data_IF_176476497893
#
_entry.id   IF_176476497893
#
_cell.length_a   1.000
_cell.length_b   1.000
_cell.length_c   1.000
_cell.angle_alpha   90.00
_cell.angle_beta   90.00
_cell.angle_gamma   90.00
#
_symmetry.space_group_name_H-M   'P 1'
#
loop_
_entity.id
_entity.type
_entity.pdbx_description
1 polymer ?
#
# COMPACT_ATOMS: atom_id res chain seq x y z
N UNK A 1 64.42 14.37 40.24
CA UNK A 1 64.89 13.38 39.43
C UNK A 1 63.11 13.01 39.05
N UNK A 2 62.10 13.54 38.21
CA UNK A 2 60.53 13.03 38.40
C UNK A 2 60.33 11.94 37.64
N UNK A 3 60.03 10.84 37.48
CA UNK A 3 59.74 9.90 36.43
C UNK A 3 57.80 9.73 36.77
N UNK A 4 57.66 10.11 35.70
CA UNK A 4 55.96 9.94 35.62
C UNK A 4 55.82 8.45 34.40
N UNK A 5 54.88 7.61 35.02
CA UNK A 5 54.58 6.43 34.16
C UNK A 5 52.96 6.36 34.33
N UNK A 6 52.90 6.18 33.24
CA UNK A 6 51.56 5.78 32.82
C UNK A 6 51.20 4.35 32.95
N UNK A 7 49.70 3.83 33.28
CA UNK A 7 49.27 3.08 32.72
C UNK A 7 47.70 2.51 33.00
N UNK A 8 46.66 3.14 31.96
CA UNK A 8 45.62 2.10 31.38
C UNK A 8 44.59 2.26 32.34
N UNK A 9 43.20 2.84 31.97
CA UNK A 9 42.15 2.66 32.52
C UNK A 9 41.41 1.99 31.51
N UNK A 10 40.95 0.49 32.07
CA UNK A 10 40.71 -0.70 30.99
C UNK A 10 38.83 -0.50 30.62
N UNK A 11 38.08 0.34 29.94
CA UNK A 11 37.01 1.35 29.99
C UNK A 11 36.36 -0.27 29.46
N UNK A 12 35.35 -1.31 29.27
CA UNK A 12 34.65 -1.88 29.07
C UNK A 12 33.66 -1.67 28.45
N UNK A 13 33.75 -1.31 26.58
CA UNK A 13 32.28 -0.82 26.44
C UNK A 13 31.30 -1.84 25.65
N UNK A 14 30.86 -2.52 26.79
CA UNK A 14 29.15 -2.82 26.29
C UNK A 14 28.39 -2.54 25.26
N UNK A 15 28.56 -2.68 24.32
CA UNK A 15 27.71 -2.55 22.65
C UNK A 15 26.43 -3.54 22.98
N UNK A 16 25.41 -3.16 23.82
CA UNK A 16 23.81 -3.77 23.79
C UNK A 16 23.50 -3.67 22.34
N UNK A 17 23.40 -4.33 21.65
CA UNK A 17 22.75 -4.88 20.41
C UNK A 17 21.36 -5.10 20.74
N UNK A 18 20.55 -4.24 20.63
CA UNK A 18 19.20 -4.03 21.10
C UNK A 18 18.66 -4.53 19.73
N UNK A 19 18.28 -5.69 19.72
CA UNK A 19 17.55 -6.01 18.36
C UNK A 19 16.33 -5.79 18.81
N UNK A 20 16.38 -4.20 17.54
CA UNK A 20 14.16 -3.91 17.55
C UNK A 20 13.88 -4.82 16.70
N UNK A 21 12.73 -5.38 17.48
CA UNK A 21 12.06 -6.19 16.29
C UNK A 21 11.20 -5.50 15.90
N UNK A 22 11.51 -5.41 14.11
CA UNK A 22 10.77 -5.00 13.43
C UNK A 22 9.39 -5.59 13.28
N UNK A 23 8.58 -5.08 14.25
CA UNK A 23 7.26 -4.99 13.22
C UNK A 23 6.58 -4.54 12.52
N UNK A 24 6.87 -4.79 11.32
CA UNK A 24 5.90 -4.66 9.98
C UNK A 24 4.56 -5.19 10.12
N UNK A 25 3.43 -4.88 9.59
CA UNK A 25 3.25 -3.91 8.74
C UNK A 25 1.71 -3.75 9.15
N UNK A 26 2.06 -2.23 9.49
CA UNK A 26 1.25 -0.72 9.52
C UNK A 26 1.76 0.27 8.97
N UNK A 27 3.29 -0.19 8.86
CA UNK A 27 3.90 1.03 8.61
C UNK A 27 4.17 1.38 7.05
N UNK A 28 3.56 0.72 6.07
CA UNK A 28 2.90 0.74 4.86
C UNK A 28 2.85 2.61 4.60
N UNK A 29 1.99 2.74 5.01
CA UNK A 29 1.15 4.08 5.27
C UNK A 29 1.46 5.45 5.43
N UNK A 30 3.08 5.35 6.33
CA UNK A 30 4.11 5.99 6.77
C UNK A 30 5.35 6.03 5.93
N UNK A 31 5.19 5.41 5.48
CA UNK A 31 6.20 5.12 4.17
C UNK A 31 5.93 6.12 3.31
N UNK A 32 7.22 7.18 2.46
CA UNK A 32 7.27 8.20 0.87
C UNK A 32 5.81 7.43 -0.16
N UNK A 33 5.50 7.97 -0.70
CA UNK A 33 4.64 7.40 -1.69
C UNK A 33 5.66 7.93 -3.01
N UNK A 34 6.05 7.14 -4.00
CA UNK A 34 6.79 7.09 -4.83
C UNK A 34 6.19 7.16 -6.09
N UNK A 35 6.17 7.78 -6.82
CA UNK A 35 5.34 7.91 -8.31
C UNK A 35 6.34 7.54 -9.47
N UNK A 36 6.30 7.05 -10.62
CA UNK A 36 6.99 7.35 -11.79
C UNK A 36 6.13 7.09 -12.83
N UNK A 37 6.15 7.55 -13.83
CA UNK A 37 5.65 7.39 -14.90
C UNK A 37 6.35 8.42 -16.26
N UNK A 38 5.45 7.99 -17.51
CA UNK A 38 6.63 8.61 -19.06
C UNK A 38 6.01 10.05 -19.04
N UNK A 39 5.20 10.60 -18.64
CA UNK A 39 4.24 12.26 -18.61
C UNK A 39 3.60 12.46 -17.18
N UNK A 40 3.92 13.20 -16.67
CA UNK A 40 3.29 13.95 -15.59
C UNK A 40 2.53 15.34 -16.29
N UNK A 41 1.62 15.88 -15.67
CA UNK A 41 1.00 17.62 -15.90
C UNK A 41 0.45 17.68 -14.29
N UNK A 42 0.89 18.88 -14.48
CA UNK A 42 0.00 19.61 -13.03
C UNK A 42 -0.88 20.91 -13.19
N UNK A 43 -1.98 20.93 -12.65
CA UNK A 43 -2.79 21.98 -12.89
C UNK A 43 -3.25 22.56 -11.64
N UNK A 44 -2.34 23.76 -11.78
CA UNK A 44 -2.27 24.55 -10.21
C UNK A 44 -3.60 25.35 -9.59
N UNK A 45 -4.30 25.48 -10.65
CA UNK A 45 -5.61 26.17 -10.52
C UNK A 45 -6.42 25.53 -9.64
N UNK A 46 -6.38 24.08 -9.77
CA UNK A 46 -7.72 22.77 -9.96
C UNK A 46 -6.74 21.90 -8.51
N UNK A 47 -5.36 21.96 -8.52
CA UNK A 47 -4.23 21.32 -7.58
C UNK A 47 -4.80 20.07 -7.69
N UNK A 48 -4.76 19.37 -9.22
CA UNK A 48 -4.46 18.32 -9.62
C UNK A 48 -3.66 18.01 -10.37
N UNK A 49 -2.80 16.71 -10.35
CA UNK A 49 -1.77 16.17 -10.73
C UNK A 49 -2.04 14.82 -11.35
N UNK A 50 -1.70 14.91 -12.51
CA UNK A 50 -1.60 13.77 -13.34
C UNK A 50 -0.85 13.46 -14.23
N UNK A 51 -0.52 11.44 -13.88
CA UNK A 51 0.45 11.09 -14.45
C UNK A 51 -0.11 9.96 -15.38
N UNK A 52 0.52 10.31 -16.39
CA UNK A 52 0.27 9.04 -17.15
C UNK A 52 1.59 8.33 -18.47
N UNK A 53 0.72 7.45 -18.64
CA UNK A 53 1.67 6.23 -19.42
C UNK A 53 2.74 5.47 -18.27
N UNK A 54 2.62 4.04 -18.50
CA UNK A 54 3.59 3.22 -17.32
C UNK A 54 3.91 3.73 -16.25
N UNK A 55 2.28 4.09 -15.53
CA UNK A 55 2.37 4.63 -14.22
C UNK A 55 2.62 3.69 -12.92
N UNK A 56 3.57 3.79 -12.26
CA UNK A 56 3.74 2.92 -11.27
C UNK A 56 3.80 3.73 -9.83
N UNK A 57 3.07 3.70 -8.70
CA UNK A 57 3.42 3.83 -7.43
C UNK A 57 3.77 2.61 -6.27
N UNK A 58 4.76 3.14 -5.62
CA UNK A 58 5.19 2.23 -4.46
C UNK A 58 5.04 3.49 -3.38
N UNK A 59 4.92 2.55 -2.20
CA UNK A 59 4.67 2.78 -1.01
C UNK A 59 4.59 1.45 0.43
N UNK A 60 6.00 1.76 0.29
CA UNK A 60 6.33 0.43 1.71
C UNK A 60 6.72 -0.52 0.48
N UNK A 61 5.85 -1.89 1.26
CA UNK A 61 5.10 -3.35 0.60
C UNK A 61 4.36 -2.66 -0.78
N UNK A 62 3.47 -1.36 -0.78
CA UNK A 62 2.31 -1.61 -1.59
C UNK A 62 2.97 -1.21 -3.08
N UNK A 63 2.79 -1.69 -4.04
CA UNK A 63 2.87 -1.82 -5.31
C UNK A 63 1.68 -1.64 -6.37
N UNK A 64 1.17 -0.71 -6.98
CA UNK A 64 0.57 -0.07 -7.56
C UNK A 64 0.55 0.08 -9.47
N UNK A 65 0.18 -1.01 -10.47
CA UNK A 65 0.77 -0.08 -11.86
C UNK A 65 -0.65 0.03 -12.71
N UNK A 66 -0.65 1.13 -13.16
CA UNK A 66 -1.80 2.09 -13.75
C UNK A 66 -1.16 2.30 -15.59
N UNK A 67 -2.18 2.64 -15.64
CA UNK A 67 -2.02 3.72 -17.58
C UNK A 67 -2.07 5.22 -16.92
N UNK A 68 -2.89 5.43 -16.10
CA UNK A 68 -2.97 6.35 -15.53
C UNK A 68 -3.38 7.07 -14.01
N UNK A 69 -2.96 8.00 -13.38
CA UNK A 69 -3.56 8.23 -12.03
C UNK A 69 -3.51 9.54 -11.96
N UNK A 70 -4.34 10.02 -11.51
CA UNK A 70 -4.56 11.76 -11.25
C UNK A 70 -4.87 11.43 -9.55
N UNK A 71 -4.22 12.64 -8.69
CA UNK A 71 -3.50 12.97 -7.90
C UNK A 71 -5.18 14.25 -7.50
N UNK A 72 -5.77 14.38 -6.34
CA UNK A 72 -6.79 15.68 -6.12
C UNK A 72 -6.50 16.16 -4.49
N UNK A 73 -5.82 17.04 -4.33
CA UNK A 73 -6.03 17.53 -3.07
C UNK A 73 -7.42 18.67 -2.85
N UNK A 74 -8.38 18.03 -2.26
CA UNK A 74 -9.04 18.83 -1.59
C UNK A 74 -9.26 20.38 -1.02
N UNK A 75 -9.84 21.13 -1.67
CA UNK A 75 -9.73 22.27 -0.78
C UNK A 75 -10.74 22.37 0.47
N UNK A 76 -11.53 21.23 1.26
CA UNK A 76 -11.78 21.32 2.48
C UNK A 76 -10.72 21.09 3.44
N UNK A 77 -11.11 21.29 5.03
CA UNK A 77 -10.41 20.65 6.09
C UNK A 77 -9.95 19.43 5.97
N UNK A 78 -10.16 18.51 5.21
CA UNK A 78 -10.13 17.30 5.35
C UNK A 78 -8.50 17.37 5.40
N UNK A 79 -7.71 18.18 4.25
CA UNK A 79 -6.70 18.32 4.28
C UNK A 79 -5.83 17.26 3.45
N UNK A 80 -6.64 15.51 2.62
CA UNK A 80 -6.01 14.69 2.63
C UNK A 80 -6.59 13.89 0.85
N UNK A 81 -5.39 13.99 0.55
CA UNK A 81 -5.13 13.58 -1.19
C UNK A 81 -6.55 12.16 -1.31
N UNK A 82 -6.70 12.32 -2.17
CA UNK A 82 -7.88 11.52 -3.37
C UNK A 82 -6.69 11.19 -4.63
N UNK A 83 -6.39 9.75 -5.00
CA UNK A 83 -5.95 9.68 -6.12
C UNK A 83 -6.99 8.57 -6.75
N UNK A 84 -6.85 8.81 -7.81
CA UNK A 84 -7.76 8.16 -8.60
C UNK A 84 -6.63 7.26 -9.69
N UNK A 85 -6.74 6.06 -9.89
CA UNK A 85 -6.14 4.84 -10.62
C UNK A 85 -6.55 4.60 -11.96
N UNK A 86 -6.47 4.37 -13.04
CA UNK A 86 -7.47 3.87 -14.18
C UNK A 86 -6.21 2.81 -14.80
N UNK A 87 -6.72 2.32 -15.20
CA UNK A 87 -6.08 0.47 -16.37
C UNK A 87 -6.77 -0.07 -17.13
N UNK A 88 -6.14 -1.06 -17.91
CA UNK A 88 -6.57 -2.48 -18.45
C UNK A 88 -5.64 -3.54 -17.87
N UNK A 89 -5.38 -3.80 -16.81
CA UNK A 89 -6.04 -3.61 -15.60
C UNK A 89 -5.15 -2.55 -14.80
N UNK A 90 -5.74 -2.07 -13.96
CA UNK A 90 -4.82 -1.50 -12.65
C UNK A 90 -4.92 -2.84 -11.48
N UNK A 91 -3.26 -2.97 -11.16
CA UNK A 91 -2.87 -3.95 -10.19
C UNK A 91 -2.26 -3.30 -9.26
N UNK A 92 -2.93 -3.93 -8.25
CA UNK A 92 -2.23 -3.71 -6.56
C UNK A 92 -1.64 -4.97 -6.18
N UNK A 93 -0.55 -4.73 -5.44
CA UNK A 93 0.37 -5.70 -4.94
C UNK A 93 0.17 -4.88 -2.89
N UNK A 94 0.36 -5.96 -2.22
CA UNK A 94 0.74 -5.30 -0.84
C UNK A 94 1.61 -6.69 -0.02
N UNK A 95 1.92 -6.60 1.18
CA UNK A 95 1.99 -7.77 1.65
C UNK A 95 1.70 -7.59 3.30
N UNK A 96 0.87 -8.35 3.74
CA UNK A 96 0.28 -8.29 5.00
C UNK A 96 1.41 -8.83 5.93
N UNK A 97 0.91 -8.34 7.74
CA UNK A 97 1.60 -8.42 8.61
C UNK A 97 1.90 -9.66 8.39
N UNK A 98 1.48 -10.91 8.33
CA UNK A 98 1.72 -12.61 8.59
C UNK A 98 2.55 -12.86 7.43
N UNK A 99 3.13 -12.08 6.68
CA UNK A 99 4.00 -12.15 5.69
C UNK A 99 3.42 -12.20 4.11
N UNK A 100 2.33 -12.32 4.01
CA UNK A 100 1.49 -13.50 3.13
C UNK A 100 1.20 -12.00 2.07
N UNK A 101 1.32 -12.11 0.63
CA UNK A 101 0.97 -11.20 -0.35
C UNK A 101 -0.34 -11.39 -0.96
N UNK A 102 -0.76 -10.14 -0.50
CA UNK A 102 -2.59 -9.68 -1.41
C UNK A 102 -2.35 -9.34 -2.44
N UNK A 103 -2.87 -9.68 -3.56
CA UNK A 103 -2.87 -9.25 -5.12
C UNK A 103 -4.14 -8.84 -5.13
N UNK A 104 -4.52 -7.64 -5.84
CA UNK A 104 -5.98 -6.95 -6.49
C UNK A 104 -5.39 -6.31 -7.98
N UNK A 105 -6.58 -6.59 -8.81
CA UNK A 105 -6.78 -6.10 -9.75
C UNK A 105 -8.40 -5.57 -9.98
N UNK A 106 -8.53 -4.51 -10.50
CA UNK A 106 -9.62 -3.64 -11.08
C UNK A 106 -9.04 -2.83 -12.64
N UNK A 107 -10.43 -2.61 -13.12
CA UNK A 107 -10.42 -1.34 -14.13
C UNK A 107 -9.76 -0.02 -13.75
N UNK A 108 -10.53 0.09 -12.27
CA UNK A 108 -10.16 1.42 -11.39
C UNK A 108 -9.88 1.30 -9.98
N UNK A 109 -8.93 1.77 -9.53
CA UNK A 109 -8.79 2.04 -8.39
C UNK A 109 -8.86 3.34 -7.77
N UNK A 110 -9.78 3.74 -6.71
CA UNK A 110 -9.97 5.15 -5.99
C UNK A 110 -9.51 5.07 -4.70
N UNK A 111 -8.66 5.80 -4.02
CA UNK A 111 -7.74 5.38 -2.97
C UNK A 111 -7.84 7.10 -1.82
N UNK A 112 -9.05 6.77 -0.82
CA UNK A 112 -8.84 8.06 0.15
C UNK A 112 -7.60 8.18 0.86
N UNK A 113 -6.88 8.63 0.46
CA UNK A 113 -5.44 8.69 1.76
C UNK A 113 -5.83 9.01 3.07
N UNK A 114 -7.20 9.41 3.00
CA UNK A 114 -7.26 10.34 4.67
C UNK A 114 -8.11 9.33 5.72
N UNK A 115 -9.09 8.66 5.03
CA UNK A 115 -9.68 7.23 5.45
C UNK A 115 -8.81 6.23 5.00
N UNK A 116 -7.57 5.72 4.32
CA UNK A 116 -6.95 5.34 3.89
C UNK A 116 -7.96 4.04 3.65
N UNK A 117 -9.05 4.52 2.62
CA UNK A 117 -10.10 3.65 1.83
C UNK A 117 -9.56 3.23 0.56
N UNK A 118 -10.01 2.57 -0.09
CA UNK A 118 -9.23 1.59 -1.46
C UNK A 118 -10.62 0.85 -2.34
N UNK A 119 -11.06 1.42 -2.99
CA UNK A 119 -12.38 1.22 -3.73
C UNK A 119 -11.53 0.77 -5.44
N UNK A 120 -11.81 -0.94 -5.77
CA UNK A 120 -11.65 -1.73 -6.72
C UNK A 120 -12.85 -1.39 -7.51
N UNK A 121 -12.62 -1.32 -8.69
CA UNK A 121 -14.26 -1.06 -9.53
C UNK A 121 -13.88 -1.66 -10.83
N UNK A 122 -14.81 -2.29 -11.69
CA UNK A 122 -14.91 -3.03 -12.81
C UNK A 122 -13.65 -4.13 -12.92
N UNK A 123 -14.46 -5.13 -13.05
CA UNK A 123 -13.89 -6.36 -12.97
C UNK A 123 -12.97 -6.61 -11.59
N UNK A 124 -13.10 -6.00 -10.31
CA UNK A 124 -12.61 -6.22 -9.50
C UNK A 124 -11.97 -7.84 -9.13
N UNK A 125 -10.84 -7.78 -8.92
CA UNK A 125 -10.37 -9.50 -8.36
C UNK A 125 -9.54 -9.50 -7.31
N UNK A 126 -9.84 -10.02 -6.41
CA UNK A 126 -8.31 -9.96 -5.24
C UNK A 126 -7.95 -11.54 -5.03
N UNK A 127 -6.65 -11.52 -5.01
CA UNK A 127 -6.09 -12.96 -5.05
C UNK A 127 -5.22 -12.82 -3.53
N UNK A 128 -4.99 -13.67 -2.95
CA UNK A 128 -4.01 -13.80 -1.64
C UNK A 128 -3.60 -15.75 -1.45
N UNK A 129 -2.53 -15.69 -2.17
CA UNK A 129 -2.08 -17.15 -2.65
C UNK A 129 -2.62 -17.55 -3.41
N UNK A 130 -3.28 -18.42 -3.13
CA UNK A 130 -4.53 -19.66 -4.30
C UNK A 130 -5.97 -19.11 -3.78
N UNK A 131 -6.32 -18.75 -2.55
CA UNK A 131 -7.75 -18.28 -2.60
C UNK A 131 -8.07 -16.89 -3.46
N UNK A 132 -9.05 -16.87 -4.19
CA UNK A 132 -9.99 -15.60 -4.73
C UNK A 132 -10.86 -15.20 -4.88
N UNK A 133 -10.99 -13.89 -4.53
CA UNK A 133 -12.33 -13.41 -4.81
C UNK A 133 -12.98 -12.13 -5.85
N UNK A 134 -13.68 -12.26 -6.85
CA UNK A 134 -14.49 -11.65 -7.74
C UNK A 134 -15.53 -11.56 -8.02
N UNK A 135 -15.60 -9.59 -8.28
CA UNK A 135 -16.69 -8.78 -7.94
C UNK A 135 -16.69 -7.98 -8.37
N UNK A 136 -17.89 -6.98 -8.88
CA UNK A 136 -17.87 -6.15 -9.69
C UNK A 136 -16.99 -5.16 -8.84
N UNK A 137 -17.54 -4.61 -7.50
CA UNK A 137 -16.52 -3.98 -6.59
C UNK A 137 -15.86 -4.47 -5.23
N UNK A 138 -14.86 -4.47 -4.83
CA UNK A 138 -14.23 -4.52 -3.94
C UNK A 138 -13.64 -3.32 -3.22
N UNK A 139 -14.00 -3.22 -1.92
CA UNK A 139 -13.34 -2.40 -1.08
C UNK A 139 -12.34 -2.96 0.43
N UNK A 140 -11.07 -1.94 0.35
CA UNK A 140 -10.07 -2.37 1.33
C UNK A 140 -9.33 -0.71 2.87
N UNK A 141 -10.35 -1.37 3.11
CA UNK A 141 -9.95 -0.41 4.90
C UNK A 141 -8.43 -0.61 5.04
N UNK A 142 -7.18 -0.32 4.95
CA UNK A 142 -6.11 -0.59 5.04
C UNK A 142 -5.73 -0.58 6.47
N UNK A 143 -6.16 0.29 7.52
CA UNK A 143 -6.42 0.37 8.51
C UNK A 143 -6.78 -0.73 9.75
N UNK A 144 -8.13 -1.37 9.24
CA UNK A 144 -9.03 -2.52 9.70
C UNK A 144 -8.07 -3.65 9.23
N UNK A 145 -7.47 -3.72 8.12
CA UNK A 145 -7.25 -4.58 7.50
C UNK A 145 -8.81 -5.54 6.79
N UNK A 146 -9.32 -4.85 6.54
CA UNK A 146 -10.82 -5.52 6.14
C UNK A 146 -11.22 -5.50 5.04
N UNK A 147 -11.44 -6.28 4.24
CA UNK A 147 -12.18 -6.18 2.92
C UNK A 147 -13.29 -6.47 2.90
N UNK A 148 -14.15 -5.92 1.59
CA UNK A 148 -15.26 -6.52 1.24
C UNK A 148 -15.66 -6.17 -0.31
N UNK A 149 -16.44 -7.46 -0.47
CA UNK A 149 -16.58 -7.82 -1.69
C UNK A 149 -18.05 -7.42 -1.97
N UNK A 150 -18.47 -6.73 -3.15
CA UNK A 150 -19.79 -6.90 -3.32
C UNK A 150 -20.16 -6.23 -4.55
N UNK A 151 -21.35 -6.92 -5.55
CA UNK A 151 -22.14 -6.57 -6.93
C UNK A 151 -22.93 -5.12 -6.73
N UNK A 152 -22.51 -4.40 -7.85
CA UNK A 152 -23.34 -3.30 -8.03
C UNK A 152 -24.95 -3.62 -8.72
N UNK A 153 -25.12 -4.41 -9.37
CA UNK A 153 -26.32 -5.04 -9.63
C UNK A 153 -26.52 -6.38 -9.84
N UNK A 154 -26.92 -7.08 -11.15
CA UNK A 154 -27.66 -8.20 -11.61
C UNK A 154 -26.31 -9.15 -11.67
N UNK A 155 -25.62 -9.48 -10.34
CA UNK A 155 -24.56 -10.56 -10.03
C UNK A 155 -24.02 -11.06 -8.92
N UNK A 156 -23.12 -11.49 -8.32
CA UNK A 156 -22.36 -12.40 -7.70
C UNK A 156 -21.42 -12.28 -7.54
N UNK A 157 -21.05 -11.91 -6.51
CA UNK A 157 -19.40 -12.28 -5.35
C UNK A 157 -19.52 -14.08 -5.98
N UNK A 158 -17.74 -14.04 -6.08
CA UNK A 158 -17.41 -15.43 -6.37
C UNK A 158 -16.02 -15.50 -5.65
N UNK A 159 -15.83 -16.18 -4.93
CA UNK A 159 -14.94 -16.65 -3.76
C UNK A 159 -14.78 -18.29 -3.95
N UNK A 160 -13.03 -18.30 -3.95
CA UNK A 160 -12.32 -19.48 -4.03
C UNK A 160 -11.43 -19.71 -2.76
N UNK A 161 -11.98 -20.77 -1.97
CA UNK A 161 -11.44 -20.82 -0.63
C UNK A 161 -10.60 -22.00 -0.65
N UNK A 162 -9.19 -22.01 -0.56
CA UNK A 162 -8.48 -23.05 0.06
C UNK A 162 -8.30 -23.18 1.52
N UNK A 163 -8.90 -24.20 2.48
CA UNK A 163 -9.30 -24.57 3.56
C UNK A 163 -7.94 -24.35 4.29
N UNK A 164 -6.43 -24.94 3.65
CA UNK A 164 -5.18 -25.25 4.43
C UNK A 164 -4.50 -23.77 4.15
N UNK A 165 -5.11 -22.70 3.63
CA UNK A 165 -4.44 -21.60 3.28
C UNK A 165 -4.52 -20.89 4.82
N UNK A 166 -6.13 -20.68 5.32
CA UNK A 166 -6.48 -20.64 6.29
C UNK A 166 -5.80 -20.58 7.58
N UNK A 167 -5.18 -22.12 7.90
CA UNK A 167 -4.92 -22.65 9.25
C UNK A 167 -3.08 -22.10 9.38
N UNK A 168 -2.55 -21.59 8.58
CA UNK A 168 -1.25 -20.82 8.01
C UNK A 168 -1.37 -19.53 8.91
N UNK A 169 -1.04 -19.72 10.65
CA UNK A 169 -0.31 -17.97 11.40
C UNK A 169 0.78 -17.37 11.01
#
# INVERSE_FOLDING_TARGET
MKFKTLSKSLLLAGTLLLSFSASALKSDTQQPINITSDNQSLDLEKNIVTFSDNVVITQGSILINARQVTITRPADSSGKEKIEALGSPVTFQQQLDNGKPINGRAGKVNYDLGSQYLVLTGNAQLKQLDSQIDAEVITYDVQQQKMIAKNSGKGRVKTILYPSQLQQK
#
